data_IF_551593333263
#
_entry.id   IF_551593333263
#
_cell.length_a   1.000
_cell.length_b   1.000
_cell.length_c   1.000
_cell.angle_alpha   90.00
_cell.angle_beta   90.00
_cell.angle_gamma   90.00
#
_symmetry.space_group_name_H-M   'P 1'
#
loop_
_entity.id
_entity.type
_entity.pdbx_description
1 polymer ?
#
# COMPACT_ATOMS: atom_id res chain seq x y z
N UNK A 1 13.21 -51.86 -40.87
CA UNK A 1 13.36 -51.01 -39.51
C UNK A 1 13.37 -51.68 -38.39
N UNK A 2 14.75 -51.37 -37.52
CA UNK A 2 14.64 -52.73 -36.36
C UNK A 2 14.56 -52.12 -35.15
N UNK A 3 13.53 -53.19 -34.56
CA UNK A 3 12.87 -52.99 -33.50
C UNK A 3 12.90 -52.02 -32.26
N UNK A 4 14.45 -51.71 -32.50
CA UNK A 4 15.07 -50.75 -31.03
C UNK A 4 14.94 -49.71 -31.70
N UNK A 5 15.34 -48.83 -33.06
CA UNK A 5 14.56 -47.83 -33.42
C UNK A 5 13.46 -47.41 -32.77
N UNK A 6 12.15 -48.33 -33.40
CA UNK A 6 10.86 -48.36 -33.26
C UNK A 6 10.89 -47.84 -31.71
N UNK A 7 10.93 -48.70 -30.86
CA UNK A 7 10.92 -48.31 -29.32
C UNK A 7 11.51 -47.14 -28.96
N UNK A 8 12.67 -46.37 -29.04
CA UNK A 8 13.18 -45.43 -29.61
C UNK A 8 12.46 -43.85 -29.45
N UNK A 9 11.61 -43.99 -30.60
CA UNK A 9 11.07 -42.81 -31.15
C UNK A 9 10.08 -43.18 -30.47
N UNK A 10 9.30 -44.30 -29.97
CA UNK A 10 7.99 -44.00 -29.45
C UNK A 10 7.92 -43.65 -27.61
N UNK A 11 8.98 -44.21 -27.10
CA UNK A 11 9.76 -43.57 -25.72
C UNK A 11 9.96 -42.19 -26.07
N UNK A 12 10.30 -41.44 -27.24
CA UNK A 12 10.67 -40.40 -27.15
C UNK A 12 9.47 -39.57 -27.48
N UNK A 13 8.66 -39.85 -28.15
CA UNK A 13 7.06 -39.52 -28.19
C UNK A 13 6.18 -39.14 -27.04
N UNK A 14 6.22 -40.42 -26.43
CA UNK A 14 5.93 -40.54 -24.64
C UNK A 14 6.41 -39.37 -23.60
N UNK A 15 7.45 -39.12 -23.73
CA UNK A 15 8.31 -38.53 -22.82
C UNK A 15 8.21 -36.86 -22.81
N UNK A 16 7.84 -36.80 -24.17
CA UNK A 16 7.50 -35.28 -24.44
C UNK A 16 6.10 -34.87 -24.83
N UNK A 17 4.99 -36.15 -24.71
CA UNK A 17 3.83 -35.84 -24.62
C UNK A 17 3.29 -35.80 -22.96
N UNK A 18 4.08 -36.37 -22.25
CA UNK A 18 4.50 -35.95 -20.50
C UNK A 18 4.68 -34.55 -20.20
N UNK A 19 5.92 -34.36 -20.84
CA UNK A 19 6.45 -32.74 -20.39
C UNK A 19 5.25 -31.67 -20.95
N UNK A 20 4.90 -31.90 -22.27
CA UNK A 20 3.72 -31.03 -22.89
C UNK A 20 2.55 -30.83 -21.70
N UNK A 21 2.33 -31.85 -21.57
CA UNK A 21 1.14 -32.19 -20.39
C UNK A 21 1.70 -31.55 -19.35
N UNK A 22 2.91 -31.55 -19.03
CA UNK A 22 3.01 -30.68 -17.14
C UNK A 22 3.20 -29.50 -17.48
N UNK A 23 3.81 -29.44 -18.46
CA UNK A 23 4.04 -27.63 -18.71
C UNK A 23 2.44 -26.76 -18.88
N UNK A 24 1.90 -27.89 -19.36
CA UNK A 24 0.31 -26.56 -19.68
C UNK A 24 -0.46 -26.79 -17.73
N UNK A 25 -0.08 -27.88 -17.78
CA UNK A 25 -0.29 -27.90 -15.88
C UNK A 25 -0.14 -26.65 -14.67
N UNK A 26 1.44 -26.89 -15.01
CA UNK A 26 2.27 -25.69 -14.70
C UNK A 26 1.14 -23.79 -14.64
N UNK A 27 1.60 -23.71 -16.45
CA UNK A 27 1.14 -22.23 -16.58
C UNK A 27 -0.61 -22.06 -15.70
N UNK A 28 -1.23 -23.10 -15.87
CA UNK A 28 -2.97 -23.03 -15.21
C UNK A 28 -2.30 -22.46 -13.46
N UNK A 29 -1.06 -23.20 -13.16
CA UNK A 29 -1.16 -23.54 -11.46
C UNK A 29 -0.44 -22.04 -11.26
N UNK A 30 0.27 -21.16 -12.27
CA UNK A 30 1.40 -20.10 -11.87
C UNK A 30 -0.11 -19.16 -12.50
N UNK A 31 -0.99 -19.51 -13.15
CA UNK A 31 -1.78 -18.49 -13.62
C UNK A 31 -3.00 -18.05 -12.47
N UNK A 32 -3.27 -19.43 -11.68
CA UNK A 32 -4.17 -19.18 -10.82
C UNK A 32 -3.58 -18.48 -9.34
N UNK A 33 -2.65 -18.75 -9.39
CA UNK A 33 -1.39 -18.35 -7.94
C UNK A 33 -1.41 -16.86 -8.34
N UNK A 34 -1.25 -16.22 -9.59
CA UNK A 34 -1.24 -15.22 -9.92
C UNK A 34 -2.37 -14.01 -9.87
N UNK A 35 -3.62 -14.66 -9.84
CA UNK A 35 -5.21 -14.07 -9.96
C UNK A 35 -5.20 -14.03 -8.28
N UNK A 36 -4.93 -15.44 -7.44
CA UNK A 36 -4.90 -14.96 -6.22
C UNK A 36 -4.61 -13.84 -5.30
N UNK A 37 -3.09 -13.47 -6.22
CA UNK A 37 -2.55 -11.95 -5.36
C UNK A 37 -2.90 -10.98 -5.55
N UNK A 38 -3.30 -11.41 -7.29
CA UNK A 38 -4.11 -10.26 -7.93
C UNK A 38 -5.66 -9.64 -6.96
N UNK A 39 -6.48 -10.52 -7.00
CA UNK A 39 -7.48 -10.18 -6.14
C UNK A 39 -7.26 -9.56 -4.49
N UNK A 40 -6.43 -10.35 -3.56
CA UNK A 40 -5.76 -9.41 -2.63
C UNK A 40 -5.78 -8.51 -2.66
N UNK A 41 -4.65 -7.65 -3.72
CA UNK A 41 -4.06 -6.67 -4.02
C UNK A 41 -5.20 -5.72 -4.14
N UNK A 42 -6.07 -5.89 -5.06
CA UNK A 42 -7.64 -5.38 -5.85
C UNK A 42 -8.03 -4.79 -4.28
N UNK A 43 -8.45 -5.95 -3.39
CA UNK A 43 -9.24 -5.52 -2.20
C UNK A 43 -8.15 -4.78 -1.27
N UNK A 44 -7.05 -4.61 -0.99
CA UNK A 44 -6.28 -3.88 0.04
C UNK A 44 -6.40 -2.36 -1.04
N UNK A 45 -6.34 -2.13 -2.12
CA UNK A 45 -6.46 -0.95 -2.78
C UNK A 45 -7.80 -0.32 -2.80
N UNK A 46 -8.77 -1.19 -2.50
CA UNK A 46 -10.23 -0.19 -1.98
C UNK A 46 -10.03 -0.06 -0.64
N UNK A 47 -9.82 -0.88 0.40
CA UNK A 47 -9.17 -0.80 1.69
C UNK A 47 -8.64 0.95 1.59
N UNK A 48 -7.93 0.78 1.30
CA UNK A 48 -7.35 2.02 0.96
C UNK A 48 -7.47 3.11 -0.07
N UNK A 49 -8.48 3.02 -0.66
CA UNK A 49 -8.88 4.31 -1.32
C UNK A 49 -9.85 4.58 -0.20
N UNK A 50 -11.21 3.69 0.33
CA UNK A 50 -11.57 3.78 1.45
C UNK A 50 -11.80 4.38 2.34
N UNK A 51 -10.49 4.43 2.79
CA UNK A 51 -9.59 4.55 4.36
C UNK A 51 -9.22 6.49 3.95
N UNK A 52 -8.57 6.32 2.74
CA UNK A 52 -8.57 8.07 2.30
C UNK A 52 -9.38 8.84 2.32
N UNK A 53 -10.66 7.97 1.58
CA UNK A 53 -12.13 9.09 1.55
C UNK A 53 -12.56 8.65 3.08
N UNK A 54 -12.40 8.37 3.71
CA UNK A 54 -12.81 8.84 4.79
C UNK A 54 -11.79 10.13 5.75
N UNK A 55 -10.63 9.63 5.50
CA UNK A 55 -9.87 10.31 6.60
C UNK A 55 -9.96 11.74 5.50
N UNK A 56 -10.05 11.93 4.60
CA UNK A 56 -10.43 12.98 3.63
C UNK A 56 -11.76 13.97 3.97
N UNK A 57 -13.08 13.06 3.88
CA UNK A 57 -14.30 13.10 4.33
C UNK A 57 -14.21 13.71 6.02
N UNK A 58 -13.56 13.01 6.66
CA UNK A 58 -13.51 13.26 8.14
C UNK A 58 -12.55 14.71 8.76
N UNK A 59 -11.48 14.75 7.80
CA UNK A 59 -11.04 15.94 7.91
C UNK A 59 -11.47 17.02 7.07
N UNK A 60 -12.37 17.08 6.21
CA UNK A 60 -12.79 18.31 5.60
C UNK A 60 -13.91 19.10 6.53
N UNK A 61 -13.00 20.29 6.99
CA UNK A 61 -13.77 21.47 7.79
C UNK A 61 -15.35 21.75 7.62
N UNK A 62 -15.57 21.34 6.49
CA UNK A 62 -17.30 21.57 6.13
C UNK A 62 -18.23 20.32 6.85
N UNK A 63 -17.65 18.85 7.07
CA UNK A 63 -17.94 18.11 7.75
C UNK A 63 -17.79 18.35 9.17
N UNK A 64 -16.63 18.86 9.22
CA UNK A 64 -16.58 19.08 11.26
C UNK A 64 -17.22 20.04 11.78
N UNK A 65 -17.50 21.69 10.45
CA UNK A 65 -18.39 22.86 10.83
C UNK A 65 -19.53 22.60 10.80
N UNK A 66 -20.05 21.21 9.95
CA UNK A 66 -21.79 21.13 9.54
C UNK A 66 -21.96 19.94 11.03
N UNK A 67 -20.78 19.42 11.49
CA UNK A 67 -21.14 18.39 12.91
C UNK A 67 -21.10 19.38 14.00
N UNK A 68 -20.38 20.43 13.84
CA UNK A 68 -20.35 21.32 15.33
C UNK A 68 -21.36 22.28 15.69
N UNK A 69 -21.75 23.02 14.08
CA UNK A 69 -23.19 23.97 13.72
C UNK A 69 -24.15 22.70 14.37
N UNK A 70 -24.41 21.66 13.84
CA UNK A 70 -25.54 20.61 14.42
C UNK A 70 -25.45 20.55 15.55
N UNK A 71 -24.64 20.69 16.75
CA UNK A 71 -25.17 20.31 17.64
C UNK A 71 -25.35 22.20 18.60
N UNK A 72 -26.66 21.91 18.84
CA UNK A 72 -27.28 23.13 19.06
C UNK A 72 -26.61 23.44 21.04
N UNK A 73 -25.27 22.88 21.37
CA UNK A 73 -25.15 23.49 22.70
C UNK A 73 -23.60 24.17 22.01
N UNK A 74 -23.06 24.63 20.84
CA UNK A 74 -22.21 25.16 20.60
C UNK A 74 -22.30 26.16 20.51
N UNK A 75 -21.94 27.45 21.17
CA UNK A 75 -21.97 28.43 21.09
C UNK A 75 -20.79 29.41 21.21
N UNK A 76 -20.66 30.30 19.97
CA UNK A 76 -20.36 30.69 19.79
C UNK A 76 -19.36 31.97 20.59
N UNK A 77 -17.79 31.86 20.60
CA UNK A 77 -17.83 32.83 22.51
C UNK A 77 -17.80 34.26 21.46
N UNK A 78 -18.56 35.51 21.93
CA UNK A 78 -19.03 36.43 21.24
C UNK A 78 -17.61 37.63 22.03
N UNK A 79 -16.04 36.89 22.94
CA UNK A 79 -15.51 37.75 23.35
C UNK A 79 -13.99 37.01 22.77
N UNK A 80 -13.18 37.01 21.90
CA UNK A 80 -12.46 36.39 21.31
C UNK A 80 -11.40 36.92 22.01
N UNK A 81 -10.65 36.25 22.72
CA UNK A 81 -9.16 36.64 23.45
C UNK A 81 -8.04 36.05 22.85
N UNK A 82 -7.70 36.98 21.85
CA UNK A 82 -6.19 36.30 21.29
C UNK A 82 -5.17 36.13 22.16
N UNK A 83 -4.65 35.08 22.83
CA UNK A 83 -3.27 34.71 23.23
C UNK A 83 -2.34 34.58 22.72
N UNK A 84 -1.25 35.44 22.46
CA UNK A 84 -0.24 35.52 21.52
C UNK A 84 0.70 34.14 22.81
N UNK A 85 0.65 33.34 22.59
CA UNK A 85 2.13 32.20 22.92
C UNK A 85 3.10 33.03 22.72
N UNK A 86 4.20 33.03 23.67
CA UNK A 86 5.53 33.28 23.04
C UNK A 86 5.51 32.31 22.97
N UNK A 87 6.53 31.85 21.65
CA UNK A 87 7.34 31.08 21.23
C UNK A 87 7.91 29.94 22.17
N UNK A 88 7.22 29.06 22.98
CA UNK A 88 8.40 27.94 23.59
C UNK A 88 9.34 27.30 22.71
N UNK A 89 10.38 27.83 22.81
CA UNK A 89 11.54 27.02 22.01
C UNK A 89 11.97 25.79 21.78
N UNK A 90 11.14 24.83 22.78
CA UNK A 90 11.16 23.67 23.29
C UNK A 90 10.07 23.42 21.98
N UNK A 91 10.14 23.22 20.73
CA UNK A 91 9.58 22.72 19.91
C UNK A 91 8.93 21.20 20.25
N UNK A 92 8.21 20.58 19.73
CA UNK A 92 7.19 18.73 19.92
C UNK A 92 8.94 18.10 19.56
N UNK A 93 9.34 18.41 20.81
CA UNK A 93 9.78 16.52 20.98
C UNK A 93 9.37 15.85 20.61
N UNK A 94 9.47 15.14 19.62
CA UNK A 94 9.24 13.31 18.79
C UNK A 94 10.20 12.62 19.84
N UNK A 95 9.55 11.98 20.26
CA UNK A 95 10.69 11.03 21.44
C UNK A 95 11.35 10.49 20.42
N UNK A 96 12.69 10.89 20.77
CA UNK A 96 13.78 10.02 20.02
C UNK A 96 13.93 8.47 20.23
N UNK A 97 13.26 8.01 19.36
CA UNK A 97 13.65 6.29 20.04
C UNK A 97 15.46 6.20 19.18
N UNK A 98 15.46 5.42 20.53
CA UNK A 98 17.09 4.89 20.70
C UNK A 98 17.43 4.49 19.28
N UNK A 99 18.94 4.94 18.64
CA UNK A 99 19.24 4.93 17.83
C UNK A 99 19.88 3.74 17.72
N UNK A 100 18.91 2.44 17.20
CA UNK A 100 19.29 0.96 17.03
C UNK A 100 20.14 0.49 15.64
N UNK A 101 21.38 0.79 15.57
CA UNK A 101 22.20 0.28 14.72
C UNK A 101 21.58 0.24 13.15
N UNK A 102 21.63 0.85 12.41
CA UNK A 102 21.03 0.87 10.79
C UNK A 102 21.84 -0.19 9.98
N UNK A 103 21.59 -1.21 9.69
CA UNK A 103 22.07 -2.18 9.40
C UNK A 103 21.86 -1.53 7.52
N UNK A 104 22.67 -2.30 6.95
CA UNK A 104 22.73 -1.75 5.30
C UNK A 104 21.59 -2.23 4.36
N UNK A 105 20.91 -3.35 4.86
CA UNK A 105 19.57 -3.48 4.53
C UNK A 105 18.37 -2.60 4.19
N UNK A 106 18.47 -1.53 5.72
CA UNK A 106 17.31 -0.34 6.10
C UNK A 106 17.68 0.79 5.00
N UNK A 107 18.93 1.03 4.21
CA UNK A 107 19.20 2.20 3.57
C UNK A 107 18.56 2.03 2.04
N UNK A 108 18.44 0.17 1.44
CA UNK A 108 18.28 -0.64 0.34
C UNK A 108 16.63 -0.46 -0.11
N UNK A 109 15.88 -0.52 1.22
CA UNK A 109 14.22 -0.80 1.26
C UNK A 109 13.81 0.33 1.79
N UNK A 110 14.78 1.56 2.24
CA UNK A 110 13.77 2.77 2.34
C UNK A 110 13.20 3.83 1.40
N UNK A 111 11.93 3.12 1.44
CA UNK A 111 10.63 3.78 0.77
C UNK A 111 11.33 5.19 0.89
N UNK A 112 11.06 5.69 -0.34
CA UNK A 112 11.40 7.32 -0.49
C UNK A 112 10.60 7.99 -0.15
N UNK A 113 10.85 8.48 1.08
CA UNK A 113 9.49 9.98 2.00
C UNK A 113 10.26 11.48 0.96
N UNK A 114 9.79 11.05 -0.44
CA UNK A 114 9.98 12.47 -1.03
C UNK A 114 8.50 12.84 -1.09
N UNK A 115 8.09 13.57 0.03
CA UNK A 115 7.17 14.50 0.03
C UNK A 115 7.65 15.55 -0.44
N UNK A 116 8.04 16.09 -1.39
CA UNK A 116 8.34 16.77 -1.64
C UNK A 116 7.23 18.37 -1.68
N UNK A 117 6.91 19.08 -0.76
CA UNK A 117 5.64 19.91 -1.27
C UNK A 117 6.53 21.35 -1.53
N UNK A 118 6.73 21.71 -2.87
CA UNK A 118 6.63 22.25 -3.84
C UNK A 118 5.57 23.40 -3.23
N UNK A 119 6.11 24.61 -2.53
CA UNK A 119 4.83 25.75 -2.37
C UNK A 119 5.56 26.44 -3.50
N UNK A 120 5.00 26.59 -4.43
CA UNK A 120 4.69 28.12 -5.05
C UNK A 120 4.28 29.48 -4.56
N UNK A 121 4.91 30.38 -4.60
CA UNK A 121 4.40 31.59 -3.75
C UNK A 121 4.61 32.52 -4.69
N UNK A 122 3.94 33.82 -4.86
CA UNK A 122 3.18 34.22 -6.12
C UNK A 122 4.26 34.99 -6.91
#
# INVERSE_FOLDING_TARGET
MNLTRFLSIVGFITCFSLLYVYQQTEIFRLAYTGQKKEVVFQDLLDKNYVLKYNIKSGASLTRIGNKISGSNDFQMPDTYRLVRLAPTRDGFRLNNQPAGRETLLSKIFGVKRQAEARTITP
#
